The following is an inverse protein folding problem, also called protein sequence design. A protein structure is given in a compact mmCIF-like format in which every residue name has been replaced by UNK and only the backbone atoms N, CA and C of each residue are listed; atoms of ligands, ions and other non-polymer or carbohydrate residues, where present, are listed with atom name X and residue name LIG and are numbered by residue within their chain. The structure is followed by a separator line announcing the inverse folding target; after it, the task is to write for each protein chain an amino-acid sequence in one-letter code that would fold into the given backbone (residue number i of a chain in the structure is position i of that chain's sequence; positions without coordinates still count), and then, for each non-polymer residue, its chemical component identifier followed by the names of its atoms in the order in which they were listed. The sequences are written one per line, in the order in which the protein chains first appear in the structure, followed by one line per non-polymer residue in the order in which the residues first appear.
data_IF_759544726706
#
_entry.id   IF_759544726706
#
_cell.length_a   1.000
_cell.length_b   1.000
_cell.length_c   1.000
_cell.angle_alpha   90.00
_cell.angle_beta   90.00
_cell.angle_gamma   90.00
#
_symmetry.space_group_name_H-M   'P 1'
#
loop_
_entity.id
_entity.type
_entity.pdbx_description
1 polymer ?
#
# COMPACT_ATOMS: atom_id res chain seq x y z
N UNK A 1 -5.36 -32.81 40.46
CA UNK A 1 -5.21 -32.51 39.27
C UNK A 1 -4.92 -31.33 39.12
N UNK A 2 -5.16 -30.57 40.09
CA UNK A 2 -5.21 -28.80 40.32
C UNK A 2 -3.43 -28.90 39.73
N UNK A 3 -2.54 -29.64 40.17
CA UNK A 3 -1.01 -29.31 39.93
C UNK A 3 -0.19 -30.08 38.20
N UNK A 4 -1.10 -30.84 38.08
CA UNK A 4 -1.04 -30.61 36.63
C UNK A 4 -1.54 -30.18 35.43
N UNK A 5 -2.49 -29.13 35.79
CA UNK A 5 -2.76 -27.95 34.95
C UNK A 5 -1.88 -26.85 34.83
N UNK A 6 -1.42 -26.55 36.15
CA UNK A 6 -0.44 -25.67 36.32
C UNK A 6 0.81 -25.73 35.81
N UNK A 7 1.74 -26.93 35.56
CA UNK A 7 2.64 -27.19 35.09
C UNK A 7 2.42 -27.15 33.61
N UNK A 8 1.53 -27.90 32.83
CA UNK A 8 1.14 -27.64 31.18
C UNK A 8 0.54 -25.93 31.02
N UNK A 9 0.47 -25.25 31.91
CA UNK A 9 0.00 -23.88 31.67
C UNK A 9 1.50 -23.27 31.47
N UNK A 10 2.33 -23.22 32.55
CA UNK A 10 3.36 -22.78 32.59
C UNK A 10 4.67 -23.33 31.75
N UNK A 11 4.16 -24.87 30.93
CA UNK A 11 5.09 -25.35 29.83
C UNK A 11 4.55 -24.76 28.72
N UNK A 12 3.39 -24.06 28.51
CA UNK A 12 2.75 -23.49 27.21
C UNK A 12 2.86 -22.24 27.60
N UNK A 13 3.19 -21.31 28.02
CA UNK A 13 3.89 -20.33 28.27
C UNK A 13 4.93 -20.17 28.30
N UNK A 14 6.07 -21.26 28.73
CA UNK A 14 6.81 -21.16 28.31
C UNK A 14 7.43 -21.11 26.61
N UNK A 15 7.10 -22.62 26.41
CA UNK A 15 6.70 -22.74 24.55
C UNK A 15 6.45 -21.26 24.27
N UNK A 16 5.74 -20.77 24.26
CA UNK A 16 4.79 -19.62 23.79
C UNK A 16 6.04 -18.22 23.66
N UNK A 17 6.39 -18.19 24.55
CA UNK A 17 7.60 -17.21 25.46
C UNK A 17 8.89 -17.76 24.21
N UNK A 18 9.11 -18.75 24.36
CA UNK A 18 10.28 -19.23 23.39
C UNK A 18 9.98 -18.82 21.74
N UNK A 19 8.83 -19.35 21.81
CA UNK A 19 8.52 -19.25 19.95
C UNK A 19 8.42 -17.84 19.58
N UNK A 20 8.05 -16.61 20.70
CA UNK A 20 7.97 -15.62 20.48
C UNK A 20 9.17 -14.80 20.41
N UNK A 21 10.93 -15.27 21.24
CA UNK A 21 11.54 -15.17 21.10
C UNK A 21 12.11 -15.75 19.74
N UNK A 22 11.89 -16.78 19.41
CA UNK A 22 12.54 -17.62 18.19
C UNK A 22 11.84 -16.48 16.35
N UNK A 23 10.70 -15.45 16.89
CA UNK A 23 10.14 -15.33 15.85
C UNK A 23 11.32 -13.71 16.03
N UNK A 24 11.31 -13.28 17.07
CA UNK A 24 11.58 -12.05 17.26
C UNK A 24 13.34 -12.06 16.22
N UNK A 25 13.41 -13.40 17.03
CA UNK A 25 15.70 -13.28 16.89
C UNK A 25 15.32 -13.66 15.18
N UNK A 26 14.36 -14.35 14.76
CA UNK A 26 14.24 -14.43 13.26
C UNK A 26 14.03 -13.03 12.70
N UNK A 27 13.24 -12.32 13.11
CA UNK A 27 12.76 -11.62 12.59
C UNK A 27 14.23 -10.14 12.79
N UNK A 28 14.58 -10.09 13.86
CA UNK A 28 16.01 -9.39 13.80
C UNK A 28 17.39 -10.06 13.22
N UNK A 29 17.01 -11.05 12.58
CA UNK A 29 18.15 -11.60 11.57
C UNK A 29 17.85 -11.52 10.17
N UNK A 30 16.46 -11.36 9.70
CA UNK A 30 15.75 -11.00 8.58
C UNK A 30 15.97 -9.51 8.62
N UNK A 31 15.73 -8.78 9.99
CA UNK A 31 15.63 -7.47 9.61
C UNK A 31 17.66 -6.52 9.51
N UNK A 32 18.42 -7.26 9.75
CA UNK A 32 20.13 -6.94 9.71
C UNK A 32 20.25 -7.19 7.88
N UNK A 33 19.82 -8.36 7.37
CA UNK A 33 19.89 -9.12 6.12
C UNK A 33 18.78 -8.33 4.91
N UNK A 34 17.94 -7.80 5.18
CA UNK A 34 17.20 -6.52 4.61
C UNK A 34 17.49 -5.66 4.49
N UNK A 35 17.97 -4.94 5.50
CA UNK A 35 18.20 -3.68 5.71
C UNK A 35 19.55 -3.24 6.03
N UNK A 36 20.83 -3.85 6.39
CA UNK A 36 21.82 -3.30 6.56
C UNK A 36 22.12 -3.22 4.54
N UNK A 37 21.72 -3.19 3.85
CA UNK A 37 21.81 -3.01 2.44
C UNK A 37 20.83 -1.98 1.66
N UNK A 38 19.63 -2.12 2.28
CA UNK A 38 18.39 -1.13 2.25
C UNK A 38 17.81 0.34 3.24
N UNK A 39 18.30 -0.66 4.37
CA UNK A 39 17.59 0.44 5.50
C UNK A 39 18.51 1.78 5.35
N UNK A 40 19.58 1.93 5.42
CA UNK A 40 20.57 3.14 5.55
C UNK A 40 20.38 4.26 4.27
N UNK A 41 19.86 3.32 3.25
CA UNK A 41 19.46 4.50 1.81
C UNK A 41 18.20 5.04 2.17
N UNK A 42 16.79 4.05 2.65
CA UNK A 42 15.63 4.32 2.00
C UNK A 42 15.41 5.42 2.62
N UNK A 43 15.52 5.27 4.20
CA UNK A 43 14.65 6.78 5.04
C UNK A 43 15.14 7.87 4.87
N UNK A 44 16.83 8.27 4.77
CA UNK A 44 17.14 9.43 4.44
C UNK A 44 16.44 9.84 3.07
N UNK A 45 16.58 9.04 2.34
CA UNK A 45 15.47 9.69 0.57
C UNK A 45 14.32 10.20 0.89
N UNK A 46 13.64 9.45 1.96
CA UNK A 46 12.55 10.18 1.94
C UNK A 46 11.53 11.94 2.65
N UNK A 47 12.90 12.41 2.96
CA UNK A 47 12.81 13.40 4.00
C UNK A 47 12.33 13.46 5.34
N UNK A 48 11.60 12.47 5.42
CA UNK A 48 11.20 12.15 6.98
C UNK A 48 12.30 11.71 7.73
N UNK A 49 12.92 12.89 8.29
CA UNK A 49 13.60 12.30 9.32
C UNK A 49 13.99 11.32 10.86
N UNK A 50 12.65 9.81 10.62
CA UNK A 50 12.67 9.79 11.45
C UNK A 50 13.70 8.32 11.43
N UNK A 51 14.89 8.75 12.42
CA UNK A 51 15.78 7.77 12.26
C UNK A 51 15.16 6.06 13.06
N UNK A 52 16.20 5.06 12.41
CA UNK A 52 15.78 3.59 12.59
C UNK A 52 15.59 3.38 14.19
N UNK A 53 16.48 4.16 14.55
CA UNK A 53 16.28 4.29 16.18
C UNK A 53 14.98 4.32 17.38
N UNK A 54 14.33 5.83 16.30
CA UNK A 54 13.09 6.37 16.73
C UNK A 54 11.74 5.75 16.38
N UNK A 55 11.79 5.02 15.10
CA UNK A 55 10.76 4.28 14.72
C UNK A 55 10.68 3.12 15.45
N UNK A 56 12.05 2.65 16.19
CA UNK A 56 11.81 1.57 16.88
C UNK A 56 11.51 1.73 18.36
N UNK A 57 11.63 3.34 18.52
CA UNK A 57 11.18 3.73 19.51
C UNK A 57 9.47 4.15 19.86
N UNK A 58 9.20 4.81 18.73
CA UNK A 58 7.52 4.67 18.43
C UNK A 58 7.06 3.43 18.40
N UNK A 59 7.46 2.62 17.69
CA UNK A 59 6.71 1.20 17.99
C UNK A 59 6.69 0.76 18.98
N UNK A 60 7.72 0.71 19.61
CA UNK A 60 7.52 -0.25 21.19
C UNK A 60 7.04 0.87 22.22
N UNK A 61 7.03 2.22 21.93
CA UNK A 61 5.69 2.68 22.89
C UNK A 61 4.12 2.46 22.43
N UNK A 62 3.70 2.47 21.38
CA UNK A 62 2.72 2.09 20.48
C UNK A 62 2.69 0.46 20.95
N UNK A 63 3.41 -0.86 20.23
CA UNK A 63 3.25 -1.69 21.00
C UNK A 63 3.14 -1.98 22.84
N UNK A 64 3.49 -1.79 23.57
CA UNK A 64 3.37 -1.25 25.22
C UNK A 64 2.22 -0.59 25.44
N UNK A 65 1.73 0.29 24.91
CA UNK A 65 0.61 0.81 25.21
C UNK A 65 -0.50 -0.17 25.27
N UNK A 66 -0.36 -0.34 23.25
CA UNK A 66 -1.32 -1.44 22.58
C UNK A 66 -2.06 -2.61 23.73
N UNK A 67 -0.74 -3.23 24.15
CA UNK A 67 -0.61 -4.29 25.08
C UNK A 67 -1.26 -4.24 26.66
N UNK A 68 -1.07 -2.87 27.28
CA UNK A 68 -1.55 -2.23 28.61
C UNK A 68 -3.13 -2.22 28.39
N UNK A 69 -3.70 -1.57 26.80
CA UNK A 69 -4.89 -1.40 27.00
C UNK A 69 -5.78 -3.10 27.12
N UNK A 70 -4.96 -3.96 26.06
CA UNK A 70 -5.47 -5.45 25.82
C UNK A 70 -5.22 -6.03 26.80
N UNK A 71 -4.79 -6.14 28.20
CA UNK A 71 -4.53 -6.89 29.40
C UNK A 71 -5.86 -6.35 30.46
N UNK A 72 -6.12 -4.64 29.60
CA UNK A 72 -7.01 -4.54 31.08
C UNK A 72 -8.76 -4.71 30.39
N UNK A 73 -8.53 -5.00 29.08
CA UNK A 73 -9.70 -5.45 28.12
C UNK A 73 -10.03 -6.62 28.30
N UNK A 74 -9.16 -7.55 27.90
CA UNK A 74 -9.23 -8.77 27.67
C UNK A 74 -8.59 -9.88 28.26
N UNK A 75 -7.48 -9.60 29.51
CA UNK A 75 -6.57 -10.31 30.12
C UNK A 75 -5.56 -10.64 29.17
N UNK A 76 -5.06 -11.37 29.86
CA UNK A 76 -3.47 -11.55 29.16
C UNK A 76 -3.12 -12.42 27.55
N UNK A 77 -4.00 -12.80 27.20
CA UNK A 77 -4.36 -13.07 25.98
C UNK A 77 -5.14 -11.81 24.81
N UNK A 78 -5.35 -10.57 25.22
CA UNK A 78 -5.43 -9.44 25.12
C UNK A 78 -4.43 -8.93 24.50
N UNK A 79 -3.71 -8.72 25.75
CA UNK A 79 -2.28 -8.32 25.82
C UNK A 79 -1.57 -8.61 24.69
N UNK A 80 -1.35 -10.10 24.75
CA UNK A 80 -0.52 -10.57 23.51
C UNK A 80 -0.86 -10.27 22.16
N UNK A 81 -1.85 -10.03 21.65
CA UNK A 81 -2.52 -9.91 20.45
C UNK A 81 -2.34 -8.52 20.06
N UNK A 82 -2.61 -7.59 21.00
CA UNK A 82 -2.37 -5.92 21.28
C UNK A 82 -1.20 -5.60 20.68
N UNK A 83 -0.44 -6.57 21.65
CA UNK A 83 1.01 -6.14 20.98
C UNK A 83 1.60 -6.32 20.05
N UNK A 84 1.28 -7.66 19.41
CA UNK A 84 1.60 -8.16 18.46
C UNK A 84 0.81 -7.32 16.84
N UNK A 85 -0.24 -6.37 16.80
CA UNK A 85 -0.69 -5.64 16.27
C UNK A 85 0.30 -4.25 16.34
N UNK A 86 0.08 -3.78 17.32
CA UNK A 86 0.56 -2.71 17.29
C UNK A 86 2.68 -2.39 17.13
N UNK A 87 3.23 -3.99 17.63
CA UNK A 87 4.41 -3.98 16.38
C UNK A 87 4.45 -3.98 15.21
N UNK A 88 3.55 -4.62 14.54
CA UNK A 88 3.17 -4.44 13.05
C UNK A 88 2.42 -3.46 12.67
N UNK A 89 1.58 -2.27 13.36
CA UNK A 89 1.10 -1.27 12.49
C UNK A 89 2.22 -0.08 12.25
N UNK A 90 2.92 0.76 12.73
CA UNK A 90 3.80 1.31 12.15
C UNK A 90 4.52 1.27 10.99
N UNK A 91 4.73 -0.15 10.73
CA UNK A 91 5.56 -0.59 9.84
C UNK A 91 4.36 -0.88 8.23
N UNK A 92 3.70 -1.46 8.65
CA UNK A 92 2.24 -0.77 7.49
C UNK A 92 1.88 0.05 7.28
N UNK A 93 2.13 1.31 8.13
CA UNK A 93 1.79 3.05 8.09
C UNK A 93 2.76 3.79 7.44
N UNK A 94 4.38 3.45 7.70
CA UNK A 94 5.60 3.71 6.49
C UNK A 94 5.07 3.36 5.14
N UNK A 95 4.98 1.97 5.23
CA UNK A 95 4.70 1.43 3.47
C UNK A 95 3.78 2.09 3.14
N UNK A 96 2.51 2.18 3.75
CA UNK A 96 1.43 3.09 3.06
C UNK A 96 1.80 4.68 2.74
N UNK A 97 2.27 5.48 3.62
CA UNK A 97 2.69 6.68 3.67
C UNK A 97 4.10 6.79 2.49
N UNK A 98 4.88 5.75 2.37
CA UNK A 98 5.71 5.66 1.29
C UNK A 98 5.04 5.44 -0.47
N UNK A 99 3.86 3.90 -0.30
CA UNK A 99 2.86 4.58 -1.50
C UNK A 99 2.60 5.33 -2.04
N UNK A 100 1.98 6.40 -0.85
CA UNK A 100 1.35 7.37 -1.34
C UNK A 100 2.14 8.64 -1.82
N UNK A 101 3.47 9.11 -0.86
CA UNK A 101 4.24 9.47 -1.79
C UNK A 101 4.66 9.14 -3.06
N UNK A 102 5.31 8.17 -3.56
CA UNK A 102 5.60 7.67 -4.73
C UNK A 102 4.01 7.68 -5.91
N UNK A 103 2.87 7.45 -5.10
CA UNK A 103 1.74 7.84 -6.32
C UNK A 103 1.49 9.44 -6.42
N UNK A 104 2.07 10.12 -5.18
CA UNK A 104 1.79 11.92 -5.68
C UNK A 104 3.12 11.75 -6.49
N UNK A 105 3.97 11.44 -6.65
CA UNK A 105 5.24 11.55 -7.29
C UNK A 105 4.82 11.57 -8.69
N UNK A 106 4.42 10.30 -8.87
CA UNK A 106 4.01 9.57 -10.42
C UNK A 106 3.13 10.62 -10.81
N UNK A 107 2.37 11.06 -10.02
CA UNK A 107 0.81 12.16 -10.59
C UNK A 107 1.88 13.85 -11.14
N UNK A 108 2.68 14.12 -10.39
CA UNK A 108 3.37 14.93 -10.51
C UNK A 108 4.34 15.03 -12.13
N UNK A 109 4.88 13.35 -11.84
CA UNK A 109 6.06 13.67 -13.28
C UNK A 109 5.22 13.49 -14.42
N UNK A 110 3.98 12.87 -14.51
CA UNK A 110 3.41 13.11 -16.08
C UNK A 110 3.63 14.51 -16.07
N UNK A 111 2.92 15.53 -15.77
CA UNK A 111 2.87 16.90 -15.65
C UNK A 111 3.97 17.70 -15.91
N UNK A 112 5.10 17.28 -15.59
CA UNK A 112 6.11 17.16 -15.49
C UNK A 112 6.94 17.16 -16.99
N UNK A 113 7.08 15.54 -17.10
CA UNK A 113 7.11 15.30 -18.75
C UNK A 113 6.63 15.72 -19.27
N UNK A 114 5.83 16.55 -19.44
CA UNK A 114 5.19 17.47 -20.72
C UNK A 114 5.69 19.13 -20.71
N UNK A 115 5.92 19.56 -19.51
CA UNK A 115 6.84 20.75 -19.18
C UNK A 115 8.21 20.11 -19.80
N UNK A 116 8.87 19.59 -19.39
CA UNK A 116 10.12 19.01 -19.85
C UNK A 116 10.40 18.98 -21.50
N UNK A 117 9.45 18.35 -22.02
CA UNK A 117 9.22 18.07 -23.30
C UNK A 117 8.91 19.82 -24.00
N UNK A 118 7.94 20.75 -23.51
CA UNK A 118 7.76 21.67 -24.24
C UNK A 118 9.31 22.72 -24.03
N UNK A 119 10.30 22.64 -22.93
CA UNK A 119 11.36 23.40 -22.42
C UNK A 119 12.43 22.64 -23.24
N UNK A 120 12.28 21.44 -24.02
CA UNK A 120 13.58 20.75 -24.64
C UNK A 120 13.00 21.68 -26.46
N UNK A 121 12.04 21.97 -26.33
CA UNK A 121 11.21 22.36 -28.01
C UNK A 121 11.83 23.73 -28.09
N UNK A 122 11.69 24.44 -26.80
CA UNK A 122 12.24 25.72 -26.46
C UNK A 122 13.68 25.87 -26.37
N UNK A 123 14.57 24.74 -26.42
CA UNK A 123 16.09 24.90 -26.85
C UNK A 123 17.02 24.91 -25.58
N UNK A 124 15.96 24.36 -23.82
CA UNK A 124 16.46 24.20 -22.90
C UNK A 124 17.47 23.07 -22.65
N UNK A 125 18.35 22.95 -21.75
CA UNK A 125 18.93 21.73 -21.69
C UNK A 125 18.41 20.48 -20.61
N UNK A 126 18.68 19.56 -20.27
CA UNK A 126 17.90 18.72 -19.38
C UNK A 126 17.88 19.52 -18.02
N UNK A 127 19.72 20.02 -17.33
CA UNK A 127 19.39 20.62 -16.59
C UNK A 127 18.62 21.76 -16.03
N UNK A 128 18.20 23.03 -17.34
CA UNK A 128 17.87 23.95 -16.96
C UNK A 128 16.38 23.79 -16.35
N UNK A 129 15.80 22.71 -17.60
CA UNK A 129 14.37 22.21 -17.64
C UNK A 129 13.80 21.93 -16.05
N UNK A 130 14.93 20.84 -15.80
CA UNK A 130 14.18 20.42 -14.29
C UNK A 130 14.75 21.18 -13.29
N UNK A 131 15.61 22.16 -13.28
CA UNK A 131 16.27 23.72 -12.33
C UNK A 131 14.12 24.17 -12.58
N UNK A 132 13.75 24.48 -13.47
CA UNK A 132 12.30 25.67 -13.72
C UNK A 132 11.42 24.08 -12.90
N UNK A 133 11.11 23.42 -13.67
CA UNK A 133 10.32 22.15 -12.56
C UNK A 133 10.67 22.34 -11.69
N UNK A 134 11.59 22.52 -10.74
CA UNK A 134 12.36 22.31 -8.91
C UNK A 134 11.69 23.29 -8.05
N UNK A 135 11.28 24.19 -9.09
CA UNK A 135 11.14 25.49 -8.59
C UNK A 135 9.57 25.81 -8.53
N UNK A 136 8.86 25.32 -9.27
CA UNK A 136 7.54 25.25 -9.72
C UNK A 136 6.31 24.36 -9.02
N UNK A 137 7.46 23.05 -9.03
CA UNK A 137 6.22 21.82 -8.39
C UNK A 137 6.85 21.71 -6.97
N UNK A 138 5.28 21.58 -6.01
CA UNK A 138 6.28 20.92 -5.01
C UNK A 138 6.35 19.84 -4.26
N UNK A 139 6.69 19.55 -3.69
CA UNK A 139 7.07 17.88 -3.01
C UNK A 139 5.85 17.10 -3.46
N UNK A 140 6.49 16.17 -3.89
CA UNK A 140 7.66 15.37 -3.59
C UNK A 140 8.78 15.53 -5.11
N UNK A 141 7.95 15.80 -5.87
CA UNK A 141 8.87 15.82 -7.08
C UNK A 141 9.66 17.07 -7.37
N UNK A 142 9.92 18.42 -7.12
CA UNK A 142 10.53 19.67 -7.45
C UNK A 142 11.77 19.20 -5.81
N UNK A 143 11.22 18.65 -5.15
CA UNK A 143 12.38 18.62 -4.26
C UNK A 143 13.33 17.28 -4.41
N UNK A 144 13.35 17.05 -5.12
CA UNK A 144 13.70 15.70 -5.51
C UNK A 144 14.60 16.13 -6.69
N UNK A 145 13.72 16.75 -7.81
CA UNK A 145 14.63 17.81 -8.89
C UNK A 145 15.90 18.41 -7.90
N UNK A 146 15.27 18.85 -7.51
CA UNK A 146 16.25 20.01 -6.51
C UNK A 146 17.59 19.43 -5.94
N UNK A 147 17.29 18.13 -5.42
CA UNK A 147 18.38 17.35 -4.84
C UNK A 147 19.07 16.69 -5.99
N UNK A 148 18.75 16.46 -7.14
CA UNK A 148 19.61 16.19 -8.45
C UNK A 148 20.43 17.18 -9.25
N UNK A 149 19.84 18.25 -9.03
CA UNK A 149 20.50 19.61 -9.55
C UNK A 149 21.74 20.01 -8.88
N UNK A 150 21.10 19.95 -7.51
CA UNK A 150 22.81 19.89 -6.33
C UNK A 150 23.58 18.96 -6.80
N UNK A 151 23.64 17.71 -6.90
CA UNK A 151 24.46 16.84 -7.04
C UNK A 151 25.07 17.72 -8.45
N UNK A 152 24.64 17.80 -9.60
CA UNK A 152 24.60 18.13 -10.96
C UNK A 152 25.59 19.31 -10.98
N UNK A 153 25.44 20.12 -10.22
CA UNK A 153 26.01 21.48 -9.68
C UNK A 153 27.08 21.04 -8.56
N UNK A 154 27.76 20.00 -8.32
CA UNK A 154 28.66 19.29 -7.55
C UNK A 154 29.48 18.89 -8.60
N UNK A 155 29.11 18.23 -9.86
CA UNK A 155 29.98 17.97 -10.62
C UNK A 155 29.48 16.54 -10.75
N UNK A 156 28.70 15.97 -10.48
CA UNK A 156 28.46 14.53 -10.69
C UNK A 156 28.07 14.25 -12.03
N UNK A 157 28.71 12.84 -12.53
CA UNK A 157 27.88 12.85 -13.81
C UNK A 157 26.63 12.63 -13.78
N UNK A 158 25.52 13.15 -15.22
CA UNK A 158 24.20 13.24 -15.46
C UNK A 158 23.40 11.47 -15.31
N UNK A 159 24.43 11.05 -16.00
CA UNK A 159 23.73 9.28 -16.06
C UNK A 159 23.48 8.86 -13.89
N UNK A 160 24.93 9.08 -13.90
CA UNK A 160 24.61 9.20 -11.90
C UNK A 160 23.62 9.63 -10.83
N UNK A 161 23.45 11.14 -11.22
CA UNK A 161 22.67 11.71 -10.45
C UNK A 161 20.91 11.04 -10.90
N UNK A 162 20.54 11.02 -12.23
CA UNK A 162 19.52 10.54 -12.33
C UNK A 162 19.34 8.50 -12.11
N UNK A 163 20.17 8.03 -12.03
CA UNK A 163 20.37 6.88 -11.21
C UNK A 163 20.31 6.88 -10.09
N UNK A 164 20.72 7.72 -9.08
CA UNK A 164 20.71 8.32 -7.77
C UNK A 164 19.31 9.04 -7.75
N UNK A 165 18.64 9.90 -8.67
CA UNK A 165 17.54 10.26 -8.52
C UNK A 165 16.43 8.79 -8.56
N UNK A 166 16.43 7.87 -8.90
CA UNK A 166 15.75 6.37 -9.37
C UNK A 166 15.23 5.66 -8.02
N UNK A 167 17.09 5.97 -7.73
CA UNK A 167 16.79 5.02 -6.15
C UNK A 167 16.48 5.52 -5.16
N UNK A 168 16.60 7.10 -5.26
CA UNK A 168 15.85 7.23 -4.16
C UNK A 168 14.14 7.80 -3.58
N UNK A 169 13.76 7.34 -4.92
CA UNK A 169 12.41 7.39 -5.40
C UNK A 169 11.77 6.25 -5.23
N UNK A 170 12.32 5.31 -6.16
CA UNK A 170 11.88 4.13 -6.34
C UNK A 170 10.23 3.63 -7.26
N UNK A 171 10.22 4.53 -7.99
CA UNK A 171 8.95 4.51 -8.92
C UNK A 171 9.52 4.06 -10.18
N UNK A 172 8.78 3.16 -10.70
CA UNK A 172 8.70 2.65 -12.06
C UNK A 172 8.72 3.50 -13.41
N UNK A 173 7.89 4.57 -13.49
CA UNK A 173 7.63 5.49 -13.82
C UNK A 173 8.89 6.28 -14.55
N UNK A 174 9.49 6.61 -13.15
CA UNK A 174 11.11 7.13 -13.07
C UNK A 174 11.70 6.28 -14.22
N UNK A 175 11.60 5.10 -13.15
CA UNK A 175 12.97 4.44 -13.54
C UNK A 175 13.17 4.20 -15.32
N UNK A 176 11.70 3.84 -15.92
CA UNK A 176 11.63 4.21 -17.37
C UNK A 176 12.00 5.25 -18.23
N UNK A 177 12.00 6.39 -17.51
CA UNK A 177 12.32 8.11 -18.31
C UNK A 177 13.75 7.97 -17.83
N UNK A 178 14.16 7.55 -17.10
CA UNK A 178 15.56 7.79 -16.53
C UNK A 178 16.67 6.66 -17.56
N UNK A 179 16.03 5.90 -18.22
CA UNK A 179 16.58 4.77 -19.01
C UNK A 179 16.27 5.41 -20.38
N UNK A 180 14.93 5.89 -20.53
CA UNK A 180 15.16 6.57 -22.01
C UNK A 180 15.70 8.09 -22.28
N UNK A 181 16.01 8.42 -20.75
CA UNK A 181 17.00 9.84 -21.35
C UNK A 181 18.32 9.42 -21.44
N UNK A 182 18.70 8.02 -20.23
CA UNK A 182 19.74 7.97 -20.72
C UNK A 182 20.48 7.36 -22.14
N UNK A 183 19.49 6.62 -22.87
CA UNK A 183 19.81 6.45 -24.32
C UNK A 183 19.42 7.10 -24.82
N UNK A 184 18.72 8.37 -25.26
CA UNK A 184 18.26 9.33 -25.79
C UNK A 184 19.52 10.21 -25.94
N UNK A 185 20.13 10.88 -24.51
CA UNK A 185 21.57 11.31 -24.31
C UNK A 185 22.57 10.58 -25.70
N UNK A 186 22.89 9.54 -25.70
CA UNK A 186 23.63 8.22 -26.11
C UNK A 186 23.60 8.80 -27.53
N UNK A 187 22.49 8.51 -28.44
CA UNK A 187 22.23 8.86 -29.53
C UNK A 187 21.52 9.65 -30.09
N UNK A 188 21.92 10.91 -29.20
CA UNK A 188 21.52 12.14 -30.12
C UNK A 188 20.07 12.10 -30.43
N UNK A 189 18.99 11.65 -29.54
CA UNK A 189 17.44 11.14 -29.90
C UNK A 189 16.75 12.89 -29.46
N UNK A 190 15.45 12.78 -30.17
CA UNK A 190 14.95 14.00 -30.29
C UNK A 190 14.41 13.77 -28.46
N UNK A 191 14.85 14.31 -27.61
CA UNK A 191 14.04 14.56 -26.11
C UNK A 191 12.81 14.96 -26.07
N UNK A 192 12.71 16.02 -26.73
CA UNK A 192 11.12 16.90 -26.57
C UNK A 192 10.04 15.46 -27.05
N UNK A 193 10.05 15.12 -28.59
CA UNK A 193 9.04 13.81 -28.37
C UNK A 193 9.00 12.68 -27.63
N UNK A 194 10.32 12.40 -27.24
CA UNK A 194 10.33 10.63 -26.20
C UNK A 194 9.86 11.40 -24.76
N UNK A 195 10.10 12.39 -24.26
CA UNK A 195 9.14 13.37 -23.16
C UNK A 195 7.82 13.10 -22.93
N UNK A 196 7.14 13.50 -24.23
CA UNK A 196 6.07 13.87 -24.52
C UNK A 196 5.06 11.90 -25.01
N UNK A 197 6.01 11.34 -25.58
CA UNK A 197 5.23 9.88 -25.67
C UNK A 197 5.50 9.47 -24.22
N UNK A 198 6.33 9.37 -23.77
CA UNK A 198 6.03 9.27 -22.28
C UNK A 198 5.15 9.37 -21.24
N UNK A 199 5.05 10.90 -21.41
CA UNK A 199 4.02 11.63 -21.11
C UNK A 199 2.46 10.82 -21.51
N UNK A 200 2.10 11.14 -22.55
CA UNK A 200 1.19 10.83 -22.99
C UNK A 200 0.84 9.20 -22.95
N UNK A 201 1.68 8.16 -22.30
CA UNK A 201 1.44 6.41 -22.70
C UNK A 201 1.01 6.23 -21.02
N UNK A 202 2.28 6.78 -19.99
CA UNK A 202 1.49 7.13 -18.50
C UNK A 202 0.39 7.20 -18.38
N UNK A 203 -0.23 8.79 -18.94
CA UNK A 203 -1.47 8.98 -18.67
C UNK A 203 -2.28 8.59 -19.15
N UNK A 204 -2.31 7.50 -20.17
CA UNK A 204 -3.36 6.80 -20.83
C UNK A 204 -3.23 5.79 -20.17
N UNK A 205 -2.32 5.23 -19.26
CA UNK A 205 -2.59 4.23 -18.02
C UNK A 205 -3.46 4.47 -16.88
N UNK A 206 -3.11 5.55 -16.56
CA UNK A 206 -3.75 6.41 -15.50
C UNK A 206 -5.65 6.70 -15.94
N UNK A 207 -6.02 6.66 -17.35
CA UNK A 207 -6.95 6.12 -17.68
C UNK A 207 -7.71 5.23 -18.09
N UNK A 208 -6.68 4.46 -18.20
CA UNK A 208 -7.14 2.95 -17.92
C UNK A 208 -7.94 2.43 -16.52
N UNK A 209 -7.14 2.50 -15.87
CA UNK A 209 -6.93 1.88 -14.62
C UNK A 209 -7.94 2.78 -13.95
N UNK A 210 -7.83 3.59 -14.11
CA UNK A 210 -9.26 4.40 -13.44
C UNK A 210 -10.77 4.35 -14.23
N UNK A 211 -10.69 3.93 -15.38
CA UNK A 211 -12.11 3.70 -16.20
C UNK A 211 -12.32 2.13 -15.58
N UNK A 212 -10.93 0.80 -15.29
CA UNK A 212 -11.19 -0.25 -14.56
C UNK A 212 -11.74 -0.18 -13.57
N UNK A 213 -11.10 0.24 -12.70
CA UNK A 213 -11.63 0.93 -11.13
C UNK A 213 -13.22 1.42 -11.00
N UNK A 214 -13.65 2.51 -12.21
CA UNK A 214 -15.06 2.71 -12.30
C UNK A 214 -15.99 1.62 -11.99
N UNK A 215 -15.45 0.87 -13.23
CA UNK A 215 -16.20 -0.21 -13.80
C UNK A 215 -16.49 -1.47 -12.83
N UNK A 216 -15.06 -1.84 -11.90
CA UNK A 216 -15.00 -3.07 -10.99
C UNK A 216 -16.05 -2.51 -9.79
N UNK A 217 -15.55 -1.07 -9.36
CA UNK A 217 -16.73 -0.52 -8.28
C UNK A 217 -17.98 -0.73 -8.71
N UNK A 218 -18.28 -0.23 -9.59
CA UNK A 218 -19.62 -0.38 -10.28
C UNK A 218 -20.15 -2.19 -10.34
N UNK A 219 -19.74 -3.12 -10.23
CA UNK A 219 -19.83 -4.57 -10.14
C UNK A 219 -20.06 -4.72 -9.22
N UNK A 220 -19.13 -4.44 -7.89
CA UNK A 220 -18.86 -4.68 -6.67
C UNK A 220 -20.24 -4.17 -5.65
N UNK A 221 -20.86 -2.89 -6.09
CA UNK A 221 -22.07 -2.59 -6.27
C UNK A 221 -22.87 -3.48 -6.39
N UNK A 222 -23.15 -3.59 -7.64
CA UNK A 222 -24.08 -4.34 -8.51
C UNK A 222 -24.45 -5.82 -7.53
N UNK A 223 -23.23 -6.68 -6.91
CA UNK A 223 -23.23 -7.73 -5.79
C UNK A 223 -23.79 -7.60 -4.73
N UNK A 224 -23.67 -6.25 -4.26
CA UNK A 224 -23.86 -5.80 -2.65
C UNK A 224 -25.57 -5.47 -2.80
N UNK A 225 -25.97 -4.94 -3.61
CA UNK A 225 -27.20 -4.66 -4.13
C UNK A 225 -28.12 -5.96 -4.07
N UNK A 226 -27.77 -6.49 -5.45
CA UNK A 226 -28.14 -8.30 -5.18
C UNK A 226 -28.30 -9.19 -4.32
N UNK A 227 -27.56 -9.11 -3.75
CA UNK A 227 -26.97 -9.92 -2.84
C UNK A 227 -27.35 -9.39 -0.88
N UNK A 228 -28.21 -8.74 -1.20
CA UNK A 228 -29.20 -8.20 0.25
C UNK A 228 -30.30 -7.98 -0.23
N UNK A 229 -30.50 -8.74 -1.42
CA UNK A 229 -31.78 -8.18 -1.64
C UNK A 229 -32.93 -9.53 -1.58
N UNK A 230 -32.61 -11.36 -1.01
CA UNK A 230 -33.06 -11.74 -0.03
C UNK A 230 -33.26 -11.42 1.48
N UNK A 231 -32.24 -11.01 1.79
CA UNK A 231 -32.46 -10.89 3.63
C UNK A 231 -33.33 -9.54 3.58
N UNK A 232 -32.99 -8.38 2.23
CA UNK A 232 -34.11 -7.45 2.48
C UNK A 232 -35.63 -7.89 2.30
N UNK A 233 -35.59 -8.45 1.55
CA UNK A 233 -37.41 -9.10 1.05
C UNK A 233 -37.76 -9.79 2.54
N UNK A 234 -36.89 -10.89 3.09
CA UNK A 234 -36.94 -11.34 3.88
C UNK A 234 -37.54 -10.75 5.20
N UNK A 235 -37.08 -9.87 5.50
CA UNK A 235 -37.01 -9.06 6.75
C UNK A 235 -38.49 -8.06 6.57
N UNK A 236 -39.07 -7.69 5.11
CA UNK A 236 -40.13 -7.63 4.90
C UNK A 236 -41.34 -7.84 4.76
N UNK A 237 -41.34 -9.10 4.11
CA UNK A 237 -42.39 -10.46 4.45
C UNK A 237 -42.09 -10.50 5.67
N UNK A 238 -41.13 -10.96 6.74
CA UNK A 238 -41.72 -11.32 8.12
C UNK A 238 -42.28 -10.02 9.09
N UNK A 239 -42.20 -8.48 8.39
CA UNK A 239 -42.96 -7.35 9.09
C UNK A 239 -44.53 -7.53 8.27
N UNK A 240 -44.91 -7.73 7.16
CA UNK A 240 -46.09 -7.77 6.63
C UNK A 240 -47.27 -8.93 7.14
N UNK A 241 -46.34 -10.24 6.63
CA UNK A 241 -47.03 -11.75 7.21
C UNK A 241 -46.73 -12.60 8.13
N UNK A 242 -46.23 -11.49 9.55
CA UNK A 242 -45.80 -12.62 10.40
C UNK A 242 -45.91 -14.26 10.81
N UNK A 243 -47.66 -14.36 10.09
CA UNK A 243 -48.43 -15.51 10.20
C UNK A 243 -47.89 -16.47 9.64
N UNK A 244 -47.46 -15.99 8.49
CA UNK A 244 -46.35 -17.07 6.88
C UNK A 244 -45.33 -17.09 7.66
N UNK A 245 -44.17 -16.30 7.81
CA UNK A 245 -43.01 -16.41 7.81
C UNK A 245 -42.53 -17.19 9.55
N UNK A 246 -43.35 -16.76 10.61
CA UNK A 246 -42.91 -17.04 12.30
C UNK A 246 -43.06 -18.45 12.20
N UNK A 247 -44.20 -19.44 11.37
CA UNK A 247 -43.97 -20.86 10.73
C UNK A 247 -42.99 -21.39 9.98
N UNK A 248 -42.56 -20.66 9.35
CA UNK A 248 -41.19 -21.44 8.30
C UNK A 248 -40.05 -21.34 8.71
N UNK A 249 -39.41 -20.08 9.61
CA UNK A 249 -38.29 -19.62 10.24
C UNK A 249 -38.59 -20.67 11.67
N UNK A 250 -39.67 -21.40 12.05
CA UNK A 250 -39.39 -22.34 12.87
C UNK A 250 -39.09 -23.38 12.71
N UNK A 251 -39.76 -24.15 11.68
CA UNK A 251 -39.80 -25.28 10.90
C UNK A 251 -38.28 -25.92 10.48
N UNK A 252 -38.17 -27.27 10.46
CA UNK A 252 -36.94 -27.51 9.91
C UNK A 252 -36.99 -27.75 8.55
N UNK A 253 -37.95 -27.43 7.56
CA UNK A 253 -37.67 -27.37 6.49
C UNK A 253 -37.22 -25.76 5.91
N UNK A 254 -38.30 -24.58 6.75
CA UNK A 254 -37.61 -23.79 6.53
C UNK A 254 -35.68 -23.40 6.74
N UNK A 255 -35.67 -23.60 7.68
CA UNK A 255 -34.21 -23.38 8.30
C UNK A 255 -33.28 -24.58 7.47
N UNK A 256 -33.25 -25.31 6.47
CA UNK A 256 -32.58 -25.72 5.76
C UNK A 256 -32.50 -24.87 4.36
N UNK A 257 -33.85 -24.47 3.81
CA UNK A 257 -33.74 -23.90 2.72
C UNK A 257 -33.51 -22.58 2.81
N UNK A 258 -33.04 -21.63 4.35
CA UNK A 258 -32.41 -20.77 4.59
C UNK A 258 -30.46 -21.03 4.14
N UNK A 259 -30.39 -21.98 5.06
CA UNK A 259 -29.22 -22.45 4.77
C UNK A 259 -28.53 -22.68 3.37
N UNK A 260 -29.09 -23.18 2.71
CA UNK A 260 -29.12 -23.22 0.81
C UNK A 260 -29.05 -21.87 0.24
N UNK A 261 -30.32 -20.99 0.43
CA UNK A 261 -29.95 -19.54 -0.01
C UNK A 261 -28.74 -19.21 0.44
N UNK A 262 -28.30 -19.07 1.71
CA UNK A 262 -27.45 -18.20 2.13
C UNK A 262 -25.90 -19.31 1.63
N UNK A 263 -25.38 -20.27 1.19
CA UNK A 263 -24.45 -20.79 0.58
C UNK A 263 -24.38 -20.62 -0.60
N UNK A 264 -25.86 -20.25 -1.19
CA UNK A 264 -25.77 -19.90 -2.72
C UNK A 264 -25.35 -18.48 -3.29
N UNK A 265 -25.81 -17.94 -2.13
CA UNK A 265 -25.33 -15.96 -1.91
C UNK A 265 -23.93 -16.16 -1.36
N UNK A 266 -23.61 -16.80 -1.02
CA UNK A 266 -22.16 -16.66 -0.77
C UNK A 266 -21.39 -17.12 -1.64
N UNK A 267 -21.76 -17.81 -2.15
CA UNK A 267 -21.01 -18.35 -3.66
C UNK A 267 -21.30 -17.93 -4.95
N UNK A 268 -22.21 -16.72 -4.90
CA UNK A 268 -23.16 -15.91 -6.18
C UNK A 268 -21.47 -14.46 -5.81
N UNK A 269 -21.95 -14.21 -4.54
CA UNK A 269 -21.19 -12.85 -4.28
C UNK A 269 -19.62 -13.10 -4.31
N UNK A 270 -18.87 -14.19 -4.17
CA UNK A 270 -17.78 -14.84 -4.15
C UNK A 270 -17.16 -14.72 -5.83
N UNK A 271 -17.99 -15.47 -6.52
CA UNK A 271 -18.00 -15.65 -7.91
C UNK A 271 -17.88 -14.12 -8.31
N UNK A 272 -18.56 -13.12 -8.42
CA UNK A 272 -18.55 -11.70 -8.86
C UNK A 272 -17.72 -11.17 -8.29
N UNK A 273 -16.89 -11.48 -7.09
CA UNK A 273 -15.80 -10.94 -6.88
C UNK A 273 -14.78 -11.18 -7.43
N UNK A 274 -14.69 -12.71 -7.77
CA UNK A 274 -13.23 -13.49 -8.65
C UNK A 274 -13.81 -12.80 -9.98
N UNK A 275 -14.44 -12.77 -10.40
CA UNK A 275 -14.78 -12.41 -12.01
C UNK A 275 -14.31 -10.48 -12.06
N UNK A 276 -14.57 -9.71 -11.22
CA UNK A 276 -14.44 -8.34 -11.03
C UNK A 276 -13.00 -8.01 -10.60
N UNK A 277 -12.14 -9.08 -10.23
CA UNK A 277 -10.95 -8.82 -10.19
C UNK A 277 -9.91 -8.40 -10.54
N UNK A 278 -9.95 -7.60 -11.48
CA UNK A 278 -9.21 -7.42 -12.62
C UNK A 278 -7.93 -6.64 -12.02
N UNK A 279 -6.87 -7.88 -12.27
CA UNK A 279 -5.39 -7.27 -12.19
C UNK A 279 -4.85 -6.80 -13.07
N UNK A 280 -4.19 -5.08 -12.82
CA UNK A 280 -3.93 -4.42 -14.02
C UNK A 280 -2.24 -4.31 -13.80
#
# INVERSE_FOLDING_TARGET
MLGLAVLFFFVSTFVLALYVFSIVTKALELYEDKYATKGTATLGDMFMFISPAQLMTITLIIAFVLSMLGFVIFGWFGAILLFAIGFVLPFKGIAMLRKRRIAKFNVQLVDALAQMSAAFKAGLTLQQAMESISREVPAPLGQEFGLTIKELKLGSPTEEALENLNKRVGSEDLDLVVTATNVARKLGGNMAEMYEIIAATIRERFRLEGKIRALTSQGKMQAWVVGLMPLFLGIVMNAMRPDLMGPFLRSTFGKIVIAIILVMEIMGIWLIYKIVDIDV
#
